data_IF_845545104438
#
_entry.id   IF_845545104438
#
_cell.length_a   1.000
_cell.length_b   1.000
_cell.length_c   1.000
_cell.angle_alpha   90.00
_cell.angle_beta   90.00
_cell.angle_gamma   90.00
#
_symmetry.space_group_name_H-M   'P 1'
#
loop_
_entity.id
_entity.type
_entity.pdbx_description
1 polymer ?
#
# COMPACT_ATOMS: atom_id res chain seq x y z
N UNK A 1 -1.01 6.79 8.94
CA UNK A 1 -2.32 8.07 8.94
C UNK A 1 -3.61 8.13 8.14
N UNK A 2 -4.74 8.02 8.17
CA UNK A 2 -5.51 8.07 6.95
C UNK A 2 -5.00 9.40 6.24
N UNK A 3 -4.75 9.23 4.97
CA UNK A 3 -3.90 10.67 4.26
C UNK A 3 -5.37 10.71 3.72
N UNK A 4 -5.49 12.21 4.02
CA UNK A 4 -6.90 13.14 3.84
C UNK A 4 -7.37 13.27 1.88
N UNK A 5 -5.69 13.69 1.59
CA UNK A 5 -5.69 13.90 0.15
C UNK A 5 -6.01 12.82 -1.07
N UNK A 6 -6.04 11.64 -0.24
CA UNK A 6 -6.05 10.50 -1.16
C UNK A 6 -7.33 10.17 -1.14
N UNK A 7 -8.49 10.82 -0.53
CA UNK A 7 -9.70 10.57 0.26
C UNK A 7 -10.44 11.57 -1.34
N UNK A 8 -10.14 12.78 -1.38
CA UNK A 8 -10.46 13.90 -2.42
C UNK A 8 -11.15 13.21 -3.86
N UNK A 9 -12.75 13.30 -3.82
CA UNK A 9 -13.44 12.74 -4.83
C UNK A 9 -13.18 13.26 -6.03
N UNK A 10 -13.06 14.67 -5.89
CA UNK A 10 -12.38 15.90 -6.86
C UNK A 10 -11.73 15.37 -7.72
N UNK A 11 -10.70 14.56 -6.78
CA UNK A 11 -9.61 13.86 -7.86
C UNK A 11 -9.96 13.27 -9.28
N UNK A 12 -11.53 12.68 -9.32
CA UNK A 12 -11.91 11.73 -10.39
C UNK A 12 -13.25 12.77 -11.15
N UNK A 13 -12.85 12.36 -12.69
CA UNK A 13 -13.91 13.05 -13.51
C UNK A 13 -15.22 11.79 -14.27
N UNK A 14 -16.08 12.39 -14.18
CA UNK A 14 -17.22 11.80 -14.49
C UNK A 14 -16.86 11.17 -16.07
N UNK A 15 -16.82 9.83 -16.43
CA UNK A 15 -16.55 8.96 -17.82
C UNK A 15 -15.00 9.03 -17.55
N UNK A 16 -14.63 9.11 -16.34
CA UNK A 16 -12.81 8.44 -16.78
C UNK A 16 -13.02 7.18 -16.44
N UNK A 17 -12.25 5.98 -17.17
CA UNK A 17 -11.57 4.99 -16.74
C UNK A 17 -11.17 4.80 -15.67
N UNK A 18 -11.38 3.79 -14.26
CA UNK A 18 -10.71 3.50 -13.16
C UNK A 18 -10.65 1.99 -12.87
N UNK A 19 -9.89 1.40 -12.27
CA UNK A 19 -9.21 0.51 -11.49
C UNK A 19 -9.90 0.41 -10.50
N UNK A 20 -10.24 -0.85 -10.16
CA UNK A 20 -11.44 -0.95 -8.70
C UNK A 20 -11.36 -2.52 -8.49
N UNK A 21 -11.75 -2.91 -6.68
CA UNK A 21 -11.69 -3.80 -6.59
C UNK A 21 -13.23 -4.74 -5.97
N UNK A 22 -13.67 -5.23 -6.55
CA UNK A 22 -14.80 -5.66 -6.26
C UNK A 22 -14.83 -6.18 -4.98
N UNK A 23 -15.36 -5.63 -4.20
CA UNK A 23 -16.41 -5.86 -2.42
C UNK A 23 -17.52 -6.58 -1.99
N UNK A 24 -18.30 -6.52 -2.86
CA UNK A 24 -19.41 -7.24 -2.50
C UNK A 24 -19.61 -7.78 -4.03
N UNK A 25 -20.22 -8.88 -4.11
CA UNK A 25 -21.20 -9.61 -5.69
C UNK A 25 -22.11 -10.17 -4.91
N UNK A 26 -23.47 -9.87 -5.20
CA UNK A 26 -24.82 -10.61 -5.60
C UNK A 26 -24.95 -10.75 -6.70
N UNK A 27 -25.65 -12.03 -7.62
CA UNK A 27 -26.17 -12.03 -8.41
C UNK A 27 -27.44 -11.47 -8.95
N UNK A 28 -27.85 -10.62 -8.06
CA UNK A 28 -29.29 -10.25 -8.03
C UNK A 28 -29.34 -9.04 -8.43
N UNK A 29 -28.39 -8.25 -7.60
CA UNK A 29 -27.77 -7.07 -7.65
C UNK A 29 -26.58 -6.19 -8.26
N UNK A 30 -26.79 -5.39 -8.30
CA UNK A 30 -25.38 -4.33 -9.03
C UNK A 30 -24.33 -4.90 -7.98
N UNK A 31 -22.50 -5.32 -8.41
CA UNK A 31 -21.73 -5.66 -7.68
C UNK A 31 -21.30 -4.29 -7.25
N UNK A 32 -20.51 -4.08 -5.85
CA UNK A 32 -20.30 -3.12 -5.19
C UNK A 32 -18.61 -2.99 -5.27
N UNK A 33 -17.93 -1.81 -5.94
CA UNK A 33 -16.23 -1.75 -6.00
C UNK A 33 -15.95 -0.47 -4.94
N UNK A 34 -14.41 -0.72 -5.10
CA UNK A 34 -13.39 -0.10 -4.08
C UNK A 34 -12.41 0.64 -4.55
N UNK A 35 -11.73 1.88 -5.26
CA UNK A 35 -10.83 1.70 -5.76
C UNK A 35 -9.60 1.84 -4.42
N UNK A 36 -10.33 2.39 -3.14
CA UNK A 36 -9.06 2.60 -2.09
C UNK A 36 -8.88 0.70 -1.51
N UNK A 37 -9.92 -0.41 -2.01
CA UNK A 37 -9.87 -1.52 -1.38
C UNK A 37 -8.49 -2.03 -2.18
N UNK A 38 -8.59 -1.50 -3.52
CA UNK A 38 -6.92 -2.13 -4.90
C UNK A 38 -5.96 -1.64 -4.06
N UNK A 39 -6.09 -0.38 -4.18
CA UNK A 39 -5.22 0.42 -3.54
C UNK A 39 -4.00 -0.35 -2.47
N UNK A 40 -5.48 -0.78 -1.18
CA UNK A 40 -4.49 -1.24 -0.19
C UNK A 40 -4.05 -2.51 -0.52
N UNK A 41 -5.25 -3.44 -1.59
CA UNK A 41 -4.31 -4.81 -1.64
C UNK A 41 -2.80 -4.69 -2.23
N UNK A 42 -2.83 -3.80 -3.55
CA UNK A 42 -1.64 -3.70 -4.31
C UNK A 42 -0.52 -2.90 -3.50
N UNK A 43 -0.76 -2.42 -2.46
CA UNK A 43 0.54 -1.69 -1.18
C UNK A 43 0.75 -3.18 -0.60
N UNK A 44 -0.27 -3.53 -0.17
CA UNK A 44 0.14 -5.01 0.80
C UNK A 44 0.98 -6.06 -0.46
N UNK A 45 0.59 -6.40 -1.42
CA UNK A 45 1.13 -7.08 -2.02
C UNK A 45 2.69 -6.81 -2.31
N UNK A 46 2.59 -5.33 -2.32
CA UNK A 46 4.00 -4.94 -2.67
C UNK A 46 5.25 -4.71 -1.61
N UNK A 47 4.39 -4.29 -0.32
CA UNK A 47 4.96 -4.85 0.66
C UNK A 47 5.69 -6.09 1.23
N UNK A 48 4.90 -7.29 0.71
CA UNK A 48 4.97 -8.93 0.96
C UNK A 48 6.48 -8.79 -0.24
N UNK A 49 6.41 -8.85 -1.68
CA UNK A 49 7.35 -8.53 -2.91
C UNK A 49 8.43 -8.18 -2.55
N UNK A 50 8.34 -6.33 -2.13
CA UNK A 50 9.48 -5.92 -2.27
C UNK A 50 9.82 -5.24 -0.53
N UNK A 51 9.24 -5.56 0.46
CA UNK A 51 9.27 -5.22 1.83
C UNK A 51 10.13 -6.41 2.53
N UNK A 52 11.79 -6.14 1.91
CA UNK A 52 12.51 -6.77 2.17
C UNK A 52 12.64 -6.56 3.52
N UNK A 53 13.02 -7.70 4.34
CA UNK A 53 13.30 -8.11 6.29
C UNK A 53 14.84 -7.48 5.95
N UNK A 54 15.45 -6.66 5.18
CA UNK A 54 17.02 -6.39 5.09
C UNK A 54 17.19 -5.14 5.24
N UNK A 55 16.47 -4.37 4.93
CA UNK A 55 16.25 -2.87 4.72
C UNK A 55 16.28 -2.57 5.93
N UNK A 56 16.12 -2.69 7.11
CA UNK A 56 16.38 -2.51 8.52
C UNK A 56 17.38 -3.27 9.24
N UNK A 57 18.31 -3.92 8.80
CA UNK A 57 19.18 -4.95 9.36
C UNK A 57 20.41 -4.71 9.27
N UNK A 58 20.64 -4.15 8.15
CA UNK A 58 22.25 -3.46 7.56
C UNK A 58 22.60 -2.33 8.05
N UNK A 59 21.80 -1.57 8.32
CA UNK A 59 21.98 -0.46 8.94
C UNK A 59 22.69 -0.64 10.44
N UNK A 60 21.92 -1.02 11.15
CA UNK A 60 22.32 -1.50 12.86
C UNK A 60 23.51 -2.48 12.66
N UNK A 61 23.41 -3.64 11.96
CA UNK A 61 24.95 -4.08 11.96
C UNK A 61 26.40 -3.24 11.48
N UNK A 62 25.92 -2.29 10.38
CA UNK A 62 27.08 -1.65 9.89
C UNK A 62 27.43 -0.60 11.12
N UNK A 63 26.66 0.17 11.43
CA UNK A 63 27.23 1.06 12.91
C UNK A 63 27.21 -0.04 13.92
N UNK A 64 26.50 -0.85 14.13
CA UNK A 64 26.98 -1.43 15.36
C UNK A 64 28.44 -2.36 15.21
N UNK A 65 29.30 -2.61 14.47
CA UNK A 65 30.46 -3.39 14.08
C UNK A 65 31.39 -1.89 14.38
N UNK A 66 30.96 -1.14 13.39
CA UNK A 66 31.70 0.64 13.55
C UNK A 66 32.29 0.82 15.10
N UNK A 67 31.16 1.02 15.73
CA UNK A 67 31.18 1.29 17.58
C UNK A 67 32.11 0.52 18.30
N UNK A 68 31.89 -0.83 17.79
CA UNK A 68 32.51 -1.60 18.88
C UNK A 68 34.11 -1.55 18.65
N UNK A 69 34.69 -1.40 17.20
CA UNK A 69 36.03 -0.88 17.08
C UNK A 69 36.96 0.34 17.40
N UNK A 70 35.95 0.97 18.17
CA UNK A 70 36.20 2.31 19.08
C UNK A 70 36.52 1.92 20.38
N UNK A 71 36.02 1.03 20.86
CA UNK A 71 36.08 0.73 22.72
C UNK A 71 37.41 -0.15 22.87
#
# INVERSE_FOLDING_TARGET
GRDRDEQRPDRFQVGQKVDAMITGFDRSKKPNFSIKARQLAEEKEAVEQYGSSDSGASLGDILGEALKGKS
#
